data_IF_654516966942
#
_entry.id   IF_654516966942
#
_cell.length_a   1.000
_cell.length_b   1.000
_cell.length_c   1.000
_cell.angle_alpha   90.00
_cell.angle_beta   90.00
_cell.angle_gamma   90.00
#
_symmetry.space_group_name_H-M   'P 1'
#
loop_
_entity.id
_entity.type
_entity.pdbx_description
1 polymer ?
#
# COMPACT_ATOMS: atom_id res chain seq x y z
N UNK A 1 28.36 -46.46 21.85
CA UNK A 1 27.30 -45.35 23.33
C UNK A 1 26.40 -46.01 23.62
N UNK A 2 25.81 -47.05 24.72
CA UNK A 2 24.34 -47.51 24.85
C UNK A 2 23.94 -46.06 25.04
N UNK A 3 22.37 -46.74 24.61
CA UNK A 3 21.41 -45.69 25.51
C UNK A 3 21.18 -45.82 26.94
N UNK A 4 21.74 -45.01 27.38
CA UNK A 4 21.35 -45.46 29.20
C UNK A 4 20.06 -44.89 29.32
N UNK A 5 19.88 -46.19 29.86
CA UNK A 5 17.90 -46.68 30.03
C UNK A 5 17.49 -46.00 31.65
N UNK A 6 16.79 -44.40 31.12
CA UNK A 6 16.27 -43.86 32.46
C UNK A 6 15.89 -44.89 33.69
N UNK A 7 16.12 -45.10 34.48
CA UNK A 7 15.74 -45.96 35.68
C UNK A 7 14.06 -45.21 35.59
N UNK A 8 13.08 -45.81 35.42
CA UNK A 8 11.26 -45.58 35.75
C UNK A 8 10.77 -45.40 36.75
N UNK A 9 10.30 -44.77 37.31
CA UNK A 9 9.48 -44.80 39.00
C UNK A 9 8.05 -44.71 39.19
N UNK A 10 7.39 -45.54 39.05
CA UNK A 10 6.16 -45.31 39.50
C UNK A 10 5.24 -43.98 39.71
N UNK A 11 4.50 -43.44 39.04
CA UNK A 11 3.97 -42.77 39.62
C UNK A 11 4.60 -40.95 39.52
N UNK A 12 5.89 -41.27 38.87
CA UNK A 12 6.38 -39.86 39.14
C UNK A 12 6.96 -39.87 37.24
N UNK A 13 6.73 -39.82 36.33
CA UNK A 13 6.79 -39.57 34.83
C UNK A 13 8.67 -39.03 35.12
N UNK A 14 9.28 -39.17 33.76
CA UNK A 14 10.65 -39.29 33.85
C UNK A 14 11.28 -37.46 33.43
N UNK A 15 10.35 -37.38 32.87
CA UNK A 15 10.02 -35.95 32.61
C UNK A 15 9.93 -34.66 33.16
N UNK A 16 9.17 -35.23 34.65
CA UNK A 16 8.68 -34.07 35.74
C UNK A 16 10.02 -34.59 36.62
N UNK A 17 10.51 -35.63 37.05
CA UNK A 17 11.69 -36.13 37.26
C UNK A 17 13.04 -34.82 36.90
N UNK A 18 13.56 -35.03 35.59
CA UNK A 18 14.15 -33.28 34.90
C UNK A 18 13.46 -31.82 35.37
N UNK A 19 12.48 -32.19 34.93
CA UNK A 19 12.39 -30.72 35.53
C UNK A 19 11.93 -30.23 36.61
N UNK A 20 11.90 -31.17 37.49
CA UNK A 20 12.37 -30.99 39.33
C UNK A 20 13.91 -30.70 39.52
N UNK A 21 14.73 -31.73 38.70
CA UNK A 21 16.18 -31.40 38.54
C UNK A 21 16.22 -30.08 37.89
N UNK A 22 15.94 -29.19 37.46
CA UNK A 22 15.71 -27.91 36.64
C UNK A 22 15.34 -26.41 37.13
N UNK A 23 14.61 -26.69 38.67
CA UNK A 23 13.62 -26.03 39.62
C UNK A 23 12.92 -25.30 38.62
N UNK A 24 12.27 -26.30 37.85
CA UNK A 24 10.91 -25.68 36.23
C UNK A 24 9.62 -26.19 36.81
N UNK A 25 9.69 -27.08 38.43
CA UNK A 25 7.99 -27.52 38.71
C UNK A 25 7.74 -26.18 39.42
N UNK A 26 6.21 -26.00 39.17
CA UNK A 26 5.48 -25.36 40.39
C UNK A 26 5.51 -25.94 41.77
N UNK A 27 4.87 -25.11 42.86
CA UNK A 27 5.10 -26.32 44.34
C UNK A 27 4.41 -27.09 44.56
N UNK A 28 3.73 -27.02 43.68
CA UNK A 28 2.32 -28.64 43.44
C UNK A 28 3.03 -29.53 43.42
N UNK A 29 3.85 -29.30 41.84
CA UNK A 29 4.56 -30.28 41.03
C UNK A 29 5.70 -30.44 42.07
N UNK A 30 6.08 -29.97 42.64
CA UNK A 30 7.46 -30.10 43.70
C UNK A 30 6.96 -30.97 44.65
N UNK A 31 6.02 -30.76 45.53
CA UNK A 31 5.07 -31.46 46.46
C UNK A 31 5.15 -33.28 46.21
N UNK A 32 4.75 -33.36 45.18
CA UNK A 32 4.45 -34.47 44.31
C UNK A 32 5.50 -35.33 44.88
N UNK A 33 6.54 -34.73 43.62
CA UNK A 33 8.09 -35.33 43.19
C UNK A 33 8.36 -35.67 45.31
N UNK A 34 8.39 -34.87 46.02
CA UNK A 34 8.92 -35.00 47.10
C UNK A 34 8.67 -36.22 48.37
N UNK A 35 7.01 -36.19 48.31
CA UNK A 35 6.36 -37.02 48.53
C UNK A 35 6.31 -38.61 48.14
N UNK A 36 6.82 -38.91 46.69
CA UNK A 36 7.18 -39.91 45.95
C UNK A 36 8.75 -40.39 46.67
N UNK A 37 9.53 -39.65 46.96
CA UNK A 37 10.82 -39.40 47.33
C UNK A 37 11.02 -40.21 49.00
N UNK A 38 10.05 -39.69 49.69
CA UNK A 38 10.10 -40.27 50.80
C UNK A 38 10.10 -41.48 50.90
N UNK A 39 8.62 -41.69 50.06
CA UNK A 39 8.43 -43.10 49.54
C UNK A 39 9.34 -44.63 49.35
N UNK A 40 10.12 -43.81 48.25
CA UNK A 40 11.03 -44.33 47.63
C UNK A 40 12.73 -44.17 47.40
N UNK A 41 13.36 -45.15 48.41
CA UNK A 41 14.30 -45.15 48.78
C UNK A 41 15.44 -44.62 47.87
N UNK A 42 15.13 -45.69 46.39
CA UNK A 42 15.65 -45.28 44.99
C UNK A 42 15.40 -44.04 44.18
N UNK A 43 14.00 -43.69 44.05
CA UNK A 43 14.33 -42.43 43.63
C UNK A 43 14.71 -41.21 44.39
N UNK A 44 15.14 -41.54 45.63
CA UNK A 44 16.21 -40.86 46.63
C UNK A 44 17.49 -40.95 46.58
N UNK A 45 17.94 -41.92 46.32
CA UNK A 45 19.08 -42.30 46.00
C UNK A 45 19.72 -41.62 44.54
N UNK A 46 18.80 -41.85 43.28
CA UNK A 46 19.10 -41.25 41.97
C UNK A 46 19.18 -40.00 42.06
N UNK A 47 18.50 -38.83 42.49
CA UNK A 47 17.89 -37.67 42.80
C UNK A 47 19.34 -37.07 43.50
N UNK A 48 19.69 -38.25 44.34
CA UNK A 48 21.52 -37.49 45.39
C UNK A 48 22.41 -37.14 43.98
N UNK A 49 22.19 -38.77 43.31
CA UNK A 49 23.25 -38.67 42.24
C UNK A 49 23.62 -37.98 41.43
N UNK A 50 22.30 -37.53 40.67
CA UNK A 50 22.03 -36.51 39.91
C UNK A 50 22.39 -34.81 39.76
N UNK A 51 22.06 -34.47 41.63
CA UNK A 51 22.37 -33.41 41.83
C UNK A 51 24.11 -33.42 42.36
N UNK A 52 24.54 -34.41 42.77
CA UNK A 52 25.67 -34.44 42.61
C UNK A 52 27.00 -34.65 41.09
N UNK A 53 26.02 -35.19 40.47
CA UNK A 53 26.37 -35.27 38.89
C UNK A 53 26.02 -33.77 38.41
N UNK A 54 25.25 -32.63 38.60
CA UNK A 54 25.02 -31.64 38.58
C UNK A 54 25.99 -30.36 38.85
N UNK A 55 26.61 -30.58 40.31
CA UNK A 55 27.06 -29.78 41.00
C UNK A 55 28.66 -30.50 40.59
N UNK A 56 29.19 -31.49 40.19
CA UNK A 56 29.91 -31.64 39.46
C UNK A 56 30.74 -30.72 38.28
N UNK A 57 29.60 -30.85 37.68
CA UNK A 57 29.18 -30.32 36.25
C UNK A 57 29.98 -29.10 36.11
N UNK A 58 29.46 -28.16 36.95
CA UNK A 58 29.22 -26.76 37.56
C UNK A 58 30.78 -26.31 37.81
N UNK A 59 31.75 -27.22 38.50
CA UNK A 59 32.82 -26.87 38.98
C UNK A 59 34.14 -27.66 37.73
N UNK A 60 33.94 -27.93 36.66
CA UNK A 60 34.49 -28.47 35.74
C UNK A 60 34.20 -26.91 34.80
N UNK A 61 32.66 -27.05 34.84
CA UNK A 61 32.31 -25.90 33.63
C UNK A 61 32.03 -24.43 33.94
N UNK A 62 32.95 -23.65 34.64
CA UNK A 62 31.86 -22.55 35.34
C UNK A 62 31.72 -21.47 34.22
N UNK A 63 29.96 -21.58 34.06
CA UNK A 63 29.54 -20.81 33.05
C UNK A 63 29.57 -19.47 33.93
N UNK A 64 30.37 -18.73 34.50
CA UNK A 64 30.45 -17.54 35.74
C UNK A 64 30.02 -16.43 34.28
N UNK A 65 30.88 -15.74 33.30
CA UNK A 65 30.99 -15.09 32.63
C UNK A 65 29.03 -14.88 31.99
N UNK A 66 28.53 -16.06 31.83
CA UNK A 66 27.73 -16.01 30.94
C UNK A 66 26.32 -16.27 31.92
N UNK A 67 26.57 -16.31 33.57
CA UNK A 67 26.06 -16.21 34.41
C UNK A 67 25.25 -14.92 35.20
N UNK A 68 26.62 -14.40 35.16
CA UNK A 68 26.88 -12.71 35.51
C UNK A 68 26.16 -12.06 34.36
N UNK A 69 25.76 -12.31 32.98
CA UNK A 69 24.91 -11.66 32.27
C UNK A 69 23.54 -11.89 31.76
N UNK A 70 22.96 -12.89 32.76
CA UNK A 70 21.77 -13.60 32.53
C UNK A 70 21.20 -12.86 33.96
N UNK A 71 22.02 -12.63 34.66
CA UNK A 71 21.52 -12.18 36.48
C UNK A 71 21.85 -10.83 36.03
N UNK A 72 22.16 -9.82 35.78
CA UNK A 72 22.49 -8.55 35.38
C UNK A 72 21.07 -8.11 34.81
N UNK A 73 20.77 -7.04 35.95
CA UNK A 73 19.63 -5.72 35.76
C UNK A 73 19.42 -5.38 34.20
N UNK A 74 18.53 -6.44 33.53
CA UNK A 74 18.35 -5.95 31.83
C UNK A 74 17.86 -4.46 32.22
N UNK A 75 18.83 -3.34 31.53
CA UNK A 75 18.31 -2.27 31.21
C UNK A 75 16.92 -1.97 30.32
N UNK A 76 16.27 -1.17 31.01
CA UNK A 76 14.46 -1.52 30.50
C UNK A 76 14.77 -1.32 28.99
N UNK A 77 15.03 -1.77 28.52
CA UNK A 77 14.81 -0.97 26.83
C UNK A 77 14.09 0.06 26.40
N UNK A 78 12.35 0.22 26.99
CA UNK A 78 12.02 1.16 26.94
C UNK A 78 12.64 2.60 27.35
N UNK A 79 13.16 2.42 28.46
CA UNK A 79 13.81 3.60 28.98
C UNK A 79 14.76 4.30 27.84
N UNK A 80 15.39 3.42 26.65
CA UNK A 80 16.32 3.42 25.66
C UNK A 80 15.38 4.24 24.70
N UNK A 81 14.51 3.65 24.41
CA UNK A 81 13.52 3.81 23.03
C UNK A 81 12.96 5.50 23.38
N UNK A 82 12.29 5.95 24.84
CA UNK A 82 12.57 7.37 25.02
C UNK A 82 13.32 7.80 24.84
N UNK A 83 14.30 7.79 25.37
CA UNK A 83 15.50 9.30 25.47
C UNK A 83 16.08 8.98 24.08
N UNK A 84 15.25 8.21 22.58
CA UNK A 84 15.93 8.65 21.08
C UNK A 84 14.36 9.33 20.54
N UNK A 85 13.40 8.97 21.46
CA UNK A 85 12.16 9.44 20.80
C UNK A 85 12.10 11.05 20.82
N UNK A 86 12.48 11.80 21.58
CA UNK A 86 12.36 13.39 21.53
C UNK A 86 13.21 14.18 20.21
N UNK A 87 14.42 13.62 19.97
CA UNK A 87 15.00 14.39 18.90
C UNK A 87 13.98 13.92 17.46
N UNK A 88 13.54 12.45 17.48
CA UNK A 88 12.93 12.21 16.54
C UNK A 88 11.83 13.03 16.51
N UNK A 89 11.05 13.03 17.65
CA UNK A 89 9.26 13.75 17.81
C UNK A 89 9.81 15.29 17.29
N UNK A 90 11.29 16.34 17.44
CA UNK A 90 11.48 17.29 17.29
C UNK A 90 11.49 17.44 15.98
N UNK A 91 11.78 16.62 15.56
CA UNK A 91 12.60 16.67 14.10
C UNK A 91 11.55 16.08 13.49
N UNK A 92 10.27 15.34 13.51
CA UNK A 92 8.73 15.31 12.92
C UNK A 92 8.22 16.55 13.39
N UNK A 93 8.21 17.37 14.39
CA UNK A 93 7.28 18.06 14.16
C UNK A 93 7.98 19.46 12.88
N UNK A 94 8.89 19.75 13.55
CA UNK A 94 9.96 20.83 12.30
C UNK A 94 9.44 20.59 10.79
N UNK A 95 9.75 18.75 10.64
CA UNK A 95 9.33 18.24 9.13
C UNK A 95 7.65 19.12 9.00
N UNK A 96 6.94 18.63 10.09
CA UNK A 96 5.40 18.63 9.74
C UNK A 96 5.48 19.93 10.11
N UNK A 97 5.70 21.37 10.38
CA UNK A 97 5.88 22.62 10.15
C UNK A 97 6.38 23.17 9.07
N UNK A 98 7.55 22.47 8.47
CA UNK A 98 8.15 23.13 7.47
C UNK A 98 8.09 22.24 5.93
N UNK A 99 7.94 21.37 6.18
CA UNK A 99 7.10 20.64 4.46
C UNK A 99 5.61 20.77 3.92
N UNK A 100 4.90 21.26 4.73
CA UNK A 100 3.48 21.89 3.87
C UNK A 100 4.03 23.49 3.52
N UNK A 101 4.99 24.13 3.73
CA UNK A 101 5.37 25.22 3.22
C UNK A 101 6.52 25.60 2.09
N UNK A 102 7.20 24.07 1.66
CA UNK A 102 8.13 23.33 0.43
C UNK A 102 7.86 22.78 -0.16
N UNK A 103 6.35 21.96 0.18
CA UNK A 103 6.17 20.66 -0.69
C UNK A 103 4.41 21.63 -0.89
N UNK A 104 4.10 22.24 -1.58
CA UNK A 104 3.00 22.09 -2.47
C UNK A 104 2.33 20.78 -2.95
N UNK A 105 2.49 19.89 -2.41
CA UNK A 105 1.91 18.94 -2.99
C UNK A 105 0.42 19.62 -3.38
N UNK A 106 0.39 19.74 -4.74
CA UNK A 106 -1.36 19.66 -5.26
C UNK A 106 -1.86 18.63 -5.18
N UNK A 107 -2.23 18.15 -3.77
CA UNK A 107 -3.44 17.04 -3.89
C UNK A 107 -4.13 18.23 -4.83
N UNK A 108 -4.81 17.42 -5.63
CA UNK A 108 -5.72 17.43 -6.95
C UNK A 108 -6.67 16.79 -5.90
N UNK A 109 -7.01 17.71 -4.40
CA UNK A 109 -8.37 17.39 -3.83
C UNK A 109 -9.42 17.20 -4.91
N UNK A 110 -9.27 16.30 -5.90
CA UNK A 110 -10.96 15.91 -6.31
C UNK A 110 -12.48 15.60 -5.16
N UNK A 111 -12.31 16.87 -4.89
CA UNK A 111 -13.90 17.18 -4.46
C UNK A 111 -14.70 16.36 -5.17
N UNK A 112 -15.26 15.30 -4.96
CA UNK A 112 -15.93 14.37 -5.25
C UNK A 112 -17.35 14.79 -4.55
N UNK A 113 -17.23 15.40 -5.61
CA UNK A 113 -18.89 16.09 -5.65
C UNK A 113 -19.96 15.00 -6.37
N UNK A 114 -20.84 14.16 -5.40
CA UNK A 114 -21.75 13.43 -5.41
C UNK A 114 -22.38 14.12 -6.83
N UNK A 115 -22.39 13.23 -7.48
CA UNK A 115 -22.82 13.62 -9.56
C UNK A 115 -21.68 14.75 -10.22
N UNK A 116 -20.69 14.49 -10.41
CA UNK A 116 -19.84 14.64 -11.28
C UNK A 116 -19.26 13.87 -12.31
N UNK A 117 -19.01 14.22 -13.17
CA UNK A 117 -18.20 13.26 -14.64
C UNK A 117 -17.42 12.71 -14.44
N UNK A 118 -17.01 11.35 -14.01
CA UNK A 118 -15.93 10.99 -13.72
C UNK A 118 -15.01 10.13 -15.40
N UNK A 119 -14.01 10.21 -15.64
CA UNK A 119 -13.36 9.58 -16.50
C UNK A 119 -12.02 8.51 -16.02
N UNK A 120 -12.22 7.49 -16.56
CA UNK A 120 -11.15 6.44 -16.10
C UNK A 120 -10.16 5.92 -17.65
N UNK A 121 -8.84 5.82 -17.46
CA UNK A 121 -8.28 5.58 -18.71
C UNK A 121 -7.64 4.08 -18.30
N UNK A 122 -8.42 3.07 -19.63
CA UNK A 122 -8.19 1.57 -19.61
C UNK A 122 -6.61 1.33 -20.03
N UNK A 123 -5.49 0.24 -19.86
CA UNK A 123 -4.80 0.51 -20.72
C UNK A 123 -4.21 -0.94 -21.56
N UNK A 124 -4.09 -1.43 -21.80
CA UNK A 124 -3.82 -2.99 -22.64
C UNK A 124 -2.59 -2.59 -23.01
N UNK A 125 -1.43 -3.70 -22.73
CA UNK A 125 -0.22 -4.15 -22.86
C UNK A 125 0.13 -5.12 -22.90
N UNK A 126 0.35 -5.60 -24.35
CA UNK A 126 0.77 -7.28 -24.39
C UNK A 126 -1.18 -7.76 -23.94
N UNK A 127 -0.72 -8.70 -23.26
CA UNK A 127 -1.99 -9.18 -22.38
C UNK A 127 -2.92 -8.87 -21.26
N UNK A 128 -1.81 -7.89 -20.92
CA UNK A 128 -2.05 -7.28 -19.53
C UNK A 128 -3.47 -6.02 -19.65
N UNK A 129 -4.17 -6.16 -19.13
CA UNK A 129 -5.54 -4.61 -18.94
C UNK A 129 -5.20 -4.21 -17.47
N UNK A 130 -5.12 -2.88 -17.29
CA UNK A 130 -4.72 -2.29 -16.09
C UNK A 130 -5.94 -0.49 -16.31
N UNK A 131 -6.08 -0.46 -15.28
CA UNK A 131 -6.22 1.46 -14.92
C UNK A 131 -5.21 1.87 -15.34
N UNK A 132 -4.98 3.23 -15.63
CA UNK A 132 -3.80 4.46 -15.46
C UNK A 132 -4.14 4.88 -14.22
N UNK A 133 -3.36 5.11 -12.96
CA UNK A 133 -3.79 5.55 -12.10
C UNK A 133 -2.31 6.38 -11.81
N UNK A 134 -2.14 7.16 -10.63
CA UNK A 134 -0.86 7.80 -10.25
C UNK A 134 0.54 6.52 -10.44
N UNK A 135 1.67 7.32 -10.85
CA UNK A 135 2.59 6.49 -10.92
C UNK A 135 2.90 5.90 -12.16
N UNK A 136 1.93 5.34 -12.39
CA UNK A 136 1.66 4.79 -13.71
C UNK A 136 2.25 5.56 -15.42
N UNK A 137 3.12 5.26 -15.78
CA UNK A 137 3.76 5.68 -17.31
C UNK A 137 3.57 5.01 -18.29
N UNK A 138 2.90 5.34 -19.22
CA UNK A 138 2.67 4.69 -20.66
C UNK A 138 3.80 4.74 -21.40
N UNK A 139 3.65 3.82 -22.19
CA UNK A 139 4.51 3.27 -23.22
C UNK A 139 3.69 3.59 -24.65
N UNK A 140 4.65 3.55 -25.69
CA UNK A 140 4.92 3.37 -27.43
C UNK A 140 4.22 1.97 -27.60
N UNK A 141 3.04 1.94 -28.16
CA UNK A 141 2.29 1.11 -28.31
C UNK A 141 1.29 0.29 -27.28
N UNK A 142 1.52 1.17 -26.31
CA UNK A 142 0.42 0.94 -25.74
C UNK A 142 -1.19 1.28 -25.62
N UNK A 143 -2.05 0.24 -25.96
CA UNK A 143 -3.75 0.83 -26.42
C UNK A 143 -4.55 1.20 -24.87
N UNK A 144 -5.00 2.62 -25.41
CA UNK A 144 -5.50 2.88 -24.11
C UNK A 144 -7.63 3.28 -24.97
N UNK A 145 -8.09 3.09 -23.60
CA UNK A 145 -9.35 3.35 -23.87
C UNK A 145 -10.46 4.01 -22.50
N UNK A 146 -10.93 4.72 -23.10
CA UNK A 146 -11.54 5.69 -21.94
C UNK A 146 -12.56 5.07 -21.24
N UNK A 147 -13.28 5.13 -20.19
CA UNK A 147 -14.51 4.61 -19.65
C UNK A 147 -14.95 5.54 -18.98
N UNK A 148 -15.91 6.36 -19.27
CA UNK A 148 -16.66 7.46 -18.65
C UNK A 148 -18.08 7.33 -17.70
N UNK A 149 -18.11 7.53 -16.51
CA UNK A 149 -19.07 7.41 -15.28
C UNK A 149 -20.01 8.92 -15.00
N UNK A 150 -21.10 8.69 -15.43
CA UNK A 150 -21.93 10.19 -15.22
C UNK A 150 -23.40 9.67 -14.56
N UNK A 151 -24.05 10.28 -13.86
CA UNK A 151 -25.18 9.98 -12.93
C UNK A 151 -26.75 10.37 -13.91
N UNK A 152 -26.26 11.22 -14.84
CA UNK A 152 -27.54 11.86 -15.50
C UNK A 152 -27.17 11.03 -17.41
N UNK A 153 -25.88 11.53 -17.54
CA UNK A 153 -25.42 11.10 -19.21
C UNK A 153 -25.64 12.42 -19.89
N UNK A 154 -25.96 12.30 -21.21
CA UNK A 154 -26.02 13.24 -21.44
C UNK A 154 -24.96 13.53 -23.35
N UNK A 155 -24.82 14.46 -23.96
CA UNK A 155 -24.14 14.23 -24.97
C UNK A 155 -22.44 14.39 -24.82
N UNK A 156 -21.68 13.68 -24.98
CA UNK A 156 -20.47 13.53 -24.87
C UNK A 156 -18.93 13.76 -26.24
N UNK A 157 -18.29 14.77 -26.00
CA UNK A 157 -16.99 15.15 -26.33
C UNK A 157 -16.28 14.77 -25.83
N UNK A 158 -14.94 13.91 -26.40
CA UNK A 158 -13.63 13.80 -26.41
C UNK A 158 -12.21 14.34 -27.34
N UNK A 159 -11.84 15.08 -26.69
CA UNK A 159 -10.26 15.27 -27.23
C UNK A 159 -9.06 14.62 -26.74
N UNK A 160 -8.18 14.72 -27.61
CA UNK A 160 -6.83 15.00 -27.27
C UNK A 160 -6.28 16.20 -27.15
N UNK A 161 -5.44 16.76 -26.26
CA UNK A 161 -4.56 17.63 -26.06
C UNK A 161 -3.30 17.53 -26.35
N UNK A 162 -2.44 17.93 -26.71
CA UNK A 162 -1.11 17.69 -26.73
C UNK A 162 -0.16 18.92 -26.38
N UNK A 163 0.79 18.39 -25.49
CA UNK A 163 2.09 19.53 -24.89
C UNK A 163 2.06 20.88 -25.86
N UNK A 164 2.31 21.11 -26.96
CA UNK A 164 2.15 21.94 -28.03
C UNK A 164 0.77 22.58 -28.21
N UNK A 165 0.04 21.94 -27.32
CA UNK A 165 -1.68 22.79 -27.77
C UNK A 165 -2.40 22.31 -28.62
N UNK A 166 -1.44 21.55 -29.51
CA UNK A 166 -2.87 20.70 -30.32
C UNK A 166 -3.73 20.02 -29.86
N UNK A 167 -5.49 20.44 -30.26
CA UNK A 167 -6.30 19.59 -30.09
C UNK A 167 -6.45 18.79 -31.11
N UNK A 168 -7.20 17.33 -31.32
CA UNK A 168 -7.63 16.69 -31.62
C UNK A 168 -8.53 15.82 -31.48
N UNK A 169 -9.86 16.44 -31.83
CA UNK A 169 -10.88 15.63 -31.69
C UNK A 169 -11.25 13.96 -31.88
N UNK A 170 -11.69 13.11 -31.33
CA UNK A 170 -11.55 11.89 -30.99
C UNK A 170 -13.40 11.28 -30.95
N UNK A 171 -14.16 11.50 -30.15
CA UNK A 171 -15.46 11.81 -29.93
C UNK A 171 -16.27 12.29 -29.92
N UNK A 172 -17.71 12.49 -30.61
CA UNK A 172 -18.36 13.26 -30.45
C UNK A 172 -18.71 14.75 -31.21
N UNK A 173 -17.67 14.67 -32.67
CA UNK A 173 -17.53 15.45 -33.70
C UNK A 173 -18.21 14.58 -34.76
N UNK A 174 -18.08 15.75 -35.92
CA UNK A 174 -18.34 15.43 -37.25
C UNK A 174 -17.86 14.33 -38.01
N UNK A 175 -16.41 14.60 -37.53
CA UNK A 175 -15.00 13.82 -38.43
C UNK A 175 -15.00 12.61 -37.47
N UNK A 176 -15.34 12.33 -36.54
CA UNK A 176 -15.21 11.41 -35.49
C UNK A 176 -16.84 10.52 -35.13
N UNK A 177 -17.89 10.73 -36.48
CA UNK A 177 -19.00 9.85 -36.67
C UNK A 177 -20.41 10.55 -36.14
N UNK A 178 -20.09 11.87 -35.64
CA UNK A 178 -21.30 12.28 -35.27
C UNK A 178 -21.14 12.57 -33.73
N UNK A 179 -22.85 13.11 -32.90
CA UNK A 179 -22.48 13.19 -31.68
C UNK A 179 -22.83 11.87 -30.96
N UNK A 180 -22.20 12.30 -29.55
CA UNK A 180 -22.08 10.25 -28.98
C UNK A 180 -23.12 10.87 -27.15
N UNK A 181 -24.19 10.06 -27.65
CA UNK A 181 -24.89 10.18 -26.10
C UNK A 181 -24.68 9.35 -25.47
N UNK A 182 -24.33 9.04 -24.10
CA UNK A 182 -24.48 8.25 -23.03
C UNK A 182 -25.71 8.56 -21.90
N UNK A 183 -26.33 7.24 -21.74
CA UNK A 183 -27.76 7.15 -20.81
C UNK A 183 -26.45 7.68 -19.59
N UNK A 184 -27.33 7.55 -18.36
CA UNK A 184 -27.12 7.18 -16.62
C UNK A 184 -26.26 5.83 -16.32
N UNK A 185 -24.85 6.06 -15.72
CA UNK A 185 -23.80 5.12 -15.63
C UNK A 185 -23.06 4.96 -16.06
N UNK A 186 -22.28 3.81 -16.04
CA UNK A 186 -20.93 3.38 -16.47
C UNK A 186 -20.79 3.47 -18.30
N UNK A 187 -19.85 3.93 -19.03
CA UNK A 187 -19.66 3.61 -20.47
C UNK A 187 -18.34 3.57 -20.69
N UNK A 188 -17.97 2.19 -21.56
CA UNK A 188 -16.57 2.06 -22.18
C UNK A 188 -16.89 2.26 -23.27
N UNK A 189 -16.07 3.39 -23.97
CA UNK A 189 -16.14 4.15 -25.25
C UNK A 189 -15.52 3.22 -26.36
N UNK A 190 -16.06 3.26 -27.41
CA UNK A 190 -16.35 2.22 -28.23
C UNK A 190 -14.42 3.09 -29.33
N UNK A 191 -13.87 2.25 -29.44
CA UNK A 191 -12.02 2.50 -30.13
C UNK A 191 -11.14 2.40 -29.24
N UNK A 192 -10.18 2.51 -29.44
CA UNK A 192 -9.14 2.68 -28.83
C UNK A 192 -7.84 3.54 -29.43
N UNK A 193 -7.16 4.36 -28.50
CA UNK A 193 -5.98 4.83 -28.73
C UNK A 193 -4.57 4.39 -28.83
N UNK A 194 -3.86 4.02 -29.98
CA UNK A 194 -2.26 3.44 -29.74
C UNK A 194 -1.81 5.18 -29.70
N UNK A 195 -0.65 4.98 -28.39
CA UNK A 195 0.11 5.84 -28.44
C UNK A 195 1.38 5.25 -29.19
N UNK A 196 1.41 6.47 -29.81
CA UNK A 196 2.87 6.86 -30.52
C UNK A 196 3.97 6.85 -29.61
N UNK A 197 5.33 7.05 -30.43
CA UNK A 197 6.52 7.25 -30.18
C UNK A 197 6.94 8.56 -29.51
N UNK A 198 5.66 9.98 -29.72
CA UNK A 198 6.58 11.32 -29.07
C UNK A 198 6.60 11.34 -28.17
N UNK A 199 7.62 12.17 -28.43
CA UNK A 199 8.10 12.45 -26.49
C UNK A 199 6.92 13.49 -26.05
N UNK A 200 6.20 14.42 -26.67
CA UNK A 200 5.31 15.26 -26.18
C UNK A 200 4.35 14.57 -25.28
N UNK A 201 3.47 15.22 -23.61
CA UNK A 201 3.19 15.15 -23.43
C UNK A 201 1.60 14.90 -23.85
N UNK A 202 0.85 14.15 -23.27
CA UNK A 202 -0.80 14.07 -23.73
C UNK A 202 -1.79 14.02 -22.86
N UNK A 203 -3.53 14.67 -22.62
CA UNK A 203 -4.13 14.48 -21.90
C UNK A 203 -5.48 14.29 -23.09
N UNK A 204 -5.91 13.62 -22.31
CA UNK A 204 -7.73 13.13 -22.45
C UNK A 204 -8.56 14.31 -21.61
N UNK A 205 -9.04 14.79 -22.51
CA UNK A 205 -10.47 16.04 -22.31
C UNK A 205 -11.48 15.04 -22.34
N UNK A 206 -12.42 15.05 -21.25
CA UNK A 206 -14.14 14.81 -21.86
C UNK A 206 -15.29 15.93 -20.79
N UNK A 207 -16.01 16.05 -21.66
CA UNK A 207 -16.83 17.07 -21.80
C UNK A 207 -18.34 16.56 -22.04
N UNK A 208 -18.77 16.77 -21.01
CA UNK A 208 -20.67 16.35 -20.98
C UNK A 208 -21.49 17.40 -20.80
N UNK A 209 -22.25 17.69 -21.86
CA UNK A 209 -23.64 18.59 -21.60
C UNK A 209 -24.46 17.71 -21.19
N UNK A 210 -25.49 18.01 -20.27
CA UNK A 210 -26.54 17.77 -19.78
C UNK A 210 -27.42 17.11 -21.19
N UNK A 211 -28.15 18.25 -21.64
CA UNK A 211 -28.90 18.44 -22.80
C UNK A 211 -28.28 18.34 -24.21
N UNK A 212 -28.75 17.29 -25.32
CA UNK A 212 -28.50 17.60 -26.57
C UNK A 212 -28.45 18.86 -27.34
N UNK A 213 -29.76 19.27 -26.98
CA UNK A 213 -30.16 20.46 -27.54
C UNK A 213 -30.04 21.67 -27.23
N UNK A 214 -29.03 21.82 -25.56
CA UNK A 214 -28.25 22.63 -25.10
C UNK A 214 -27.05 22.89 -25.57
N UNK A 215 -26.49 21.52 -25.76
CA UNK A 215 -24.98 21.09 -26.08
C UNK A 215 -24.87 22.47 -26.79
N UNK A 216 -22.90 22.66 -26.53
CA UNK A 216 -22.33 23.83 -27.14
C UNK A 216 -21.34 22.47 -28.55
N UNK A 217 -21.54 23.64 -29.53
CA UNK A 217 -21.30 22.70 -31.01
C UNK A 217 -19.90 22.32 -31.11
N UNK A 218 -19.78 21.16 -31.47
CA UNK A 218 -18.50 20.79 -31.36
C UNK A 218 -17.22 21.96 -31.74
N UNK A 219 -17.60 22.69 -32.68
CA UNK A 219 -16.56 23.86 -32.85
C UNK A 219 -16.28 24.63 -32.09
N UNK A 220 -17.32 24.91 -30.89
CA UNK A 220 -16.92 25.65 -29.75
C UNK A 220 -16.41 24.85 -28.95
N UNK A 221 -16.82 23.74 -28.61
CA UNK A 221 -16.27 22.75 -27.62
C UNK A 221 -14.33 23.08 -27.89
N UNK A 222 -14.25 22.84 -29.32
CA UNK A 222 -12.66 22.33 -30.16
C UNK A 222 -11.76 23.43 -30.25
N UNK A 223 -12.77 24.92 -29.87
CA UNK A 223 -11.89 26.38 -29.64
C UNK A 223 -11.85 26.40 -28.53
N UNK A 224 -12.90 26.21 -27.52
CA UNK A 224 -12.51 26.36 -25.90
C UNK A 224 -11.30 25.81 -25.48
N UNK A 225 -10.91 24.41 -25.90
CA UNK A 225 -9.82 23.75 -25.45
C UNK A 225 -8.62 23.90 -26.56
N UNK A 226 -8.40 24.88 -27.68
CA UNK A 226 -8.03 25.58 -28.23
C UNK A 226 -7.17 26.93 -27.52
N UNK A 227 -8.17 27.53 -26.74
CA UNK A 227 -7.96 28.83 -26.64
C UNK A 227 -7.14 28.25 -24.78
N UNK A 228 -8.02 27.66 -24.22
CA UNK A 228 -6.97 26.77 -22.98
C UNK A 228 -5.70 26.62 -23.39
N UNK A 229 -5.65 25.94 -23.96
CA UNK A 229 -4.31 25.38 -24.73
C UNK A 229 -3.30 26.18 -24.80
N UNK A 230 -3.65 27.82 -24.88
CA UNK A 230 -2.48 28.56 -24.97
C UNK A 230 -2.14 28.71 -23.42
N UNK A 231 -2.26 28.48 -22.25
CA UNK A 231 -2.01 28.50 -21.06
C UNK A 231 -0.33 27.66 -20.63
N UNK A 232 0.49 28.21 -20.27
CA UNK A 232 1.72 27.84 -20.08
C UNK A 232 1.44 26.30 -19.09
N UNK A 233 0.71 26.37 -18.70
CA UNK A 233 0.69 24.72 -17.64
C UNK A 233 0.20 23.76 -18.54
N UNK A 234 1.09 22.59 -18.52
CA UNK A 234 0.38 21.44 -18.94
C UNK A 234 -0.46 20.46 -17.79
N UNK A 235 -1.18 19.65 -17.74
CA UNK A 235 -2.31 19.78 -18.60
C UNK A 235 -3.59 21.20 -18.08
N UNK A 236 -3.76 21.97 -18.88
CA UNK A 236 -4.04 23.42 -18.62
C UNK A 236 -5.09 23.20 -17.77
N UNK A 237 -5.37 24.34 -16.94
CA UNK A 237 -6.77 24.34 -15.82
C UNK A 237 -7.53 24.75 -16.62
N UNK A 238 -8.70 24.19 -16.95
CA UNK A 238 -10.13 24.14 -17.61
C UNK A 238 -11.28 24.78 -16.86
N UNK A 239 -11.72 26.06 -17.20
CA UNK A 239 -12.81 27.01 -16.76
C UNK A 239 -13.69 26.04 -17.45
N UNK A 240 -14.90 25.69 -17.04
CA UNK A 240 -16.11 24.53 -17.70
C UNK A 240 -17.08 25.66 -18.68
N UNK A 241 -17.01 25.19 -19.76
CA UNK A 241 -17.83 25.70 -20.60
C UNK A 241 -19.50 25.98 -20.09
N UNK A 242 -20.36 26.71 -20.10
CA UNK A 242 -21.81 27.16 -19.67
C UNK A 242 -22.81 25.70 -19.96
N UNK A 243 -23.05 25.11 -18.65
CA UNK A 243 -24.01 23.49 -19.01
C UNK A 243 -23.00 22.47 -19.30
N UNK A 244 -21.95 23.00 -19.05
CA UNK A 244 -20.86 21.45 -19.26
C UNK A 244 -20.41 21.14 -17.87
N UNK A 245 -20.10 19.96 -18.05
CA UNK A 245 -19.15 19.41 -16.87
C UNK A 245 -18.08 18.60 -17.70
N UNK A 246 -16.96 18.64 -16.86
CA UNK A 246 -15.45 18.12 -17.72
C UNK A 246 -14.62 17.66 -16.69
N UNK A 247 -13.83 16.39 -17.45
CA UNK A 247 -12.91 15.73 -16.80
C UNK A 247 -11.87 15.87 -17.53
N UNK A 248 -10.91 16.06 -16.78
CA UNK A 248 -9.23 15.86 -17.75
C UNK A 248 -8.75 14.52 -16.91
N UNK A 249 -7.57 13.99 -18.02
CA UNK A 249 -6.61 12.70 -17.61
C UNK A 249 -5.55 13.12 -18.24
N UNK A 250 -4.03 13.51 -17.70
CA UNK A 250 -3.16 13.26 -18.25
C UNK A 250 -2.59 11.98 -18.57
N UNK A 251 -2.42 11.84 -19.60
CA UNK A 251 -1.35 10.59 -20.18
C UNK A 251 0.42 10.47 -19.96
N UNK A 252 0.93 10.86 -18.70
CA UNK A 252 1.98 10.49 -18.97
C UNK A 252 2.89 9.59 -19.43
N UNK A 253 3.75 9.91 -20.39
CA UNK A 253 4.76 8.83 -21.68
C UNK A 253 6.12 9.10 -20.85
N UNK A 254 6.19 7.23 -20.81
CA UNK A 254 8.02 7.39 -20.95
C UNK A 254 8.82 8.17 -21.75
N UNK A 255 9.21 9.38 -21.10
CA UNK A 255 10.24 9.94 -22.32
C UNK A 255 11.42 8.94 -22.83
N UNK A 256 11.86 8.73 -24.00
CA UNK A 256 13.30 8.24 -24.26
C UNK A 256 14.35 8.61 -23.95
#
# INVERSE_FOLDING_TARGET
>A
MSPSSIPRFPGVPDLMLERYLCDELSAEEARRVEEAVRVSPALSAYLRERRAEKAAFSLVRPFGPMRARLEAPRPSRWRRLWRWSQPVLVLGVVLAAVLPRLVTFEEVERVRVRGGLTARVLVKRGEAVFEQGPGVVLRSGDRVRVEVEDAEGGALYVLALSERGRVTPLQGFPTTGGALTLGPGRWVLPGSLELDDAPEQEALVMVLAADARDAPSPEAVQRWLEQAAREVDFPPTLTPLPGTRHALRALPKELP
#
